data_IF_668046467723
#
_entry.id   IF_668046467723
#
_cell.length_a   1.000
_cell.length_b   1.000
_cell.length_c   1.000
_cell.angle_alpha   90.00
_cell.angle_beta   90.00
_cell.angle_gamma   90.00
#
_symmetry.space_group_name_H-M   'P 1'
#
loop_
_entity.id
_entity.type
_entity.pdbx_description
1 polymer ?
#
# COMPACT_ATOMS: atom_id res chain seq x y z
N UNK A 1 7.92 15.13 2.84
CA UNK A 1 7.66 14.58 4.12
C UNK A 1 5.99 15.01 4.43
N UNK A 2 5.70 15.87 3.26
CA UNK A 2 4.18 16.43 3.40
C UNK A 2 2.96 15.64 4.09
N UNK A 3 2.82 14.17 2.94
CA UNK A 3 1.87 13.35 3.15
C UNK A 3 2.06 12.60 4.45
N UNK A 4 3.07 12.42 5.06
CA UNK A 4 2.80 12.13 6.61
C UNK A 4 2.51 12.68 7.39
N UNK A 5 3.14 14.02 7.05
CA UNK A 5 2.48 15.63 8.47
C UNK A 5 0.91 15.47 7.93
N UNK A 6 0.50 15.14 6.41
CA UNK A 6 -1.26 15.32 6.47
C UNK A 6 -1.65 14.02 7.05
N UNK A 7 -1.17 13.15 6.72
CA UNK A 7 -2.21 11.45 7.22
C UNK A 7 -2.42 12.00 9.09
N UNK A 8 -3.73 11.46 9.24
CA UNK A 8 -3.71 11.07 11.07
C UNK A 8 -3.67 10.00 11.57
N UNK A 9 -3.61 8.75 10.12
CA UNK A 9 -3.24 7.89 10.88
C UNK A 9 -1.86 7.53 10.93
N UNK A 10 -1.05 8.11 10.22
CA UNK A 10 0.46 8.01 10.60
C UNK A 10 0.53 8.90 12.01
N UNK A 11 0.01 9.92 12.69
CA UNK A 11 -0.01 10.79 13.61
C UNK A 11 -0.27 9.95 15.09
N UNK A 12 -1.46 8.71 15.05
CA UNK A 12 -2.17 8.04 15.29
C UNK A 12 -1.07 6.53 15.91
N UNK A 13 -0.93 6.08 15.00
CA UNK A 13 -0.11 5.24 14.79
C UNK A 13 1.18 4.87 14.11
N UNK A 14 2.26 4.87 15.41
CA UNK A 14 3.56 5.34 14.49
C UNK A 14 4.32 3.63 13.96
N UNK A 15 3.44 2.80 13.92
CA UNK A 15 3.84 1.55 12.89
C UNK A 15 3.11 1.69 11.67
N UNK A 16 2.46 2.27 11.70
CA UNK A 16 1.76 2.44 10.10
C UNK A 16 3.02 3.00 8.90
N UNK A 17 3.38 2.09 8.38
CA UNK A 17 4.24 2.63 7.54
C UNK A 17 4.22 3.97 6.56
N UNK A 18 2.80 4.20 6.35
CA UNK A 18 2.61 5.45 5.70
C UNK A 18 2.45 5.44 4.08
N UNK A 19 1.98 6.91 3.92
CA UNK A 19 0.97 6.89 2.53
C UNK A 19 2.54 7.22 1.42
N UNK A 20 3.73 7.45 1.32
CA UNK A 20 4.86 7.71 0.19
C UNK A 20 5.71 6.10 0.07
N UNK A 21 5.31 5.72 1.64
CA UNK A 21 6.36 4.02 1.18
C UNK A 21 5.34 3.04 0.80
N UNK A 22 3.76 3.25 0.87
CA UNK A 22 3.65 2.42 0.45
C UNK A 22 3.06 2.71 -1.50
N UNK A 23 3.17 4.16 -1.73
CA UNK A 23 3.29 4.86 -2.99
C UNK A 23 3.99 3.98 -3.59
N UNK A 24 5.23 4.34 -3.16
CA UNK A 24 6.73 4.03 -3.84
C UNK A 24 6.67 2.53 -4.06
N UNK A 25 6.10 1.24 -3.03
CA UNK A 25 6.12 0.34 -3.38
C UNK A 25 5.20 -0.29 -4.60
N UNK A 26 3.94 0.29 -4.51
CA UNK A 26 2.80 0.23 -5.86
C UNK A 26 3.61 0.20 -6.80
N UNK A 27 3.88 1.82 -6.79
CA UNK A 27 5.10 2.40 -8.34
C UNK A 27 5.88 0.72 -8.82
N UNK A 28 6.61 0.47 -7.77
CA UNK A 28 7.32 -0.59 -8.34
C UNK A 28 6.34 -2.31 -8.57
N UNK A 29 5.49 -2.50 -8.18
CA UNK A 29 5.08 -3.73 -8.18
C UNK A 29 3.91 -3.22 -9.83
N UNK A 30 3.93 -1.76 -9.80
CA UNK A 30 3.18 -1.75 -11.29
C UNK A 30 4.66 -1.66 -12.26
N UNK A 31 5.67 -2.00 -12.35
CA UNK A 31 6.79 -1.91 -13.05
C UNK A 31 7.01 -3.32 -14.10
N UNK A 32 6.58 -3.34 -14.97
CA UNK A 32 7.00 -4.85 -15.49
C UNK A 32 8.27 -5.46 -15.59
N UNK A 33 9.27 -4.74 -15.10
CA UNK A 33 10.86 -4.80 -15.05
C UNK A 33 10.83 -5.79 -13.36
N UNK A 34 9.91 -5.40 -12.91
CA UNK A 34 10.40 -5.58 -11.22
C UNK A 34 9.95 -6.98 -11.09
N UNK A 35 10.58 -7.79 -10.56
CA UNK A 35 10.02 -9.16 -10.11
C UNK A 35 9.88 -9.39 -8.25
N UNK A 36 9.97 -7.95 -7.51
CA UNK A 36 10.12 -8.25 -6.20
C UNK A 36 8.67 -8.15 -5.57
N UNK A 37 7.60 -8.14 -6.51
CA UNK A 37 6.09 -7.86 -5.90
C UNK A 37 5.66 -8.97 -4.67
N UNK A 38 6.12 -9.98 -5.03
CA UNK A 38 5.64 -11.21 -3.11
C UNK A 38 6.45 -10.64 -2.27
N UNK A 39 7.83 -10.21 -2.10
CA UNK A 39 8.49 -9.83 -1.24
C UNK A 39 7.87 -8.77 -0.43
N UNK A 40 7.69 -7.85 -1.56
CA UNK A 40 6.70 -6.51 -0.84
C UNK A 40 5.43 -6.76 -0.74
N UNK A 41 4.38 -7.72 -0.92
CA UNK A 41 3.29 -8.35 -0.57
C UNK A 41 3.25 -8.75 0.63
N UNK A 42 3.96 -9.59 1.02
CA UNK A 42 4.47 -10.39 2.50
C UNK A 42 4.44 -9.09 3.77
N UNK A 43 5.78 -8.05 3.41
CA UNK A 43 5.35 -6.82 4.33
C UNK A 43 4.25 -5.97 4.23
N UNK A 44 3.51 -5.78 2.99
CA UNK A 44 3.07 -4.48 2.72
C UNK A 44 1.21 -4.81 3.40
N UNK A 45 1.40 -6.35 3.03
CA UNK A 45 -0.26 -6.73 3.51
C UNK A 45 -0.71 -7.03 4.90
N UNK A 46 0.52 -6.62 5.41
CA UNK A 46 0.47 -6.81 7.10
C UNK A 46 -0.75 -5.27 7.71
N UNK A 47 -1.14 -5.50 8.88
CA UNK A 47 -1.83 -4.36 9.80
C UNK A 47 -1.42 -3.13 9.72
N UNK A 48 0.02 -2.88 10.14
CA UNK A 48 1.40 -1.67 9.64
C UNK A 48 1.29 -1.36 8.42
N UNK A 49 0.90 -2.14 7.15
CA UNK A 49 1.27 -1.62 6.04
C UNK A 49 0.03 -1.56 5.46
N UNK A 50 -0.85 -1.50 4.74
CA UNK A 50 -1.97 -0.96 3.66
C UNK A 50 -3.14 -0.80 4.63
N UNK A 51 -3.37 -2.13 5.50
CA UNK A 51 -4.47 -2.04 6.32
C UNK A 51 -4.61 -1.22 7.41
N UNK A 52 -4.00 -0.55 7.42
CA UNK A 52 -3.39 0.86 8.56
C UNK A 52 -4.35 2.14 7.86
N UNK A 53 -4.49 2.23 6.82
CA UNK A 53 -5.24 3.33 5.79
C UNK A 53 -6.52 3.19 5.85
N UNK A 54 -7.13 4.41 6.61
CA UNK A 54 -8.91 4.60 6.64
C UNK A 54 -9.24 4.92 5.36
N UNK A 55 -8.07 5.46 4.37
CA UNK A 55 -8.41 6.15 3.29
C UNK A 55 -8.97 7.57 3.86
N UNK A 56 -8.76 8.22 4.53
CA UNK A 56 -8.76 9.92 4.56
C UNK A 56 -8.39 10.62 3.49
N UNK A 57 -7.44 10.38 2.32
CA UNK A 57 -7.46 11.17 1.37
C UNK A 57 -5.97 12.56 1.51
N UNK A 58 -6.25 13.28 2.76
CA UNK A 58 -5.15 14.07 3.03
C UNK A 58 -3.91 14.00 2.45
N UNK A 59 -2.91 12.71 2.47
CA UNK A 59 -1.95 12.55 1.54
C UNK A 59 -1.77 12.89 0.14
N UNK A 60 -2.84 12.86 -0.61
CA UNK A 60 -3.20 13.07 -2.00
C UNK A 60 -3.60 14.47 -1.93
N UNK A 61 -4.23 15.37 -1.16
CA UNK A 61 -4.45 16.79 -1.13
C UNK A 61 -3.33 17.30 -1.06
N UNK A 62 -2.34 17.69 0.15
CA UNK A 62 -0.89 17.95 0.22
C UNK A 62 0.33 17.52 -0.37
N UNK A 63 0.11 16.61 -1.56
CA UNK A 63 1.46 15.94 -2.41
C UNK A 63 1.51 17.46 -3.40
N UNK A 64 2.56 17.85 -3.27
CA UNK A 64 2.93 18.85 -4.61
C UNK A 64 3.57 18.69 -5.81
N UNK A 65 3.26 17.32 -5.66
CA UNK A 65 3.87 16.34 -6.87
C UNK A 65 2.99 15.63 -7.62
N UNK A 66 1.28 15.39 -7.18
CA UNK A 66 -0.02 15.46 -7.70
C UNK A 66 0.56 13.75 -8.12
N UNK A 67 0.86 13.05 -7.20
CA UNK A 67 1.56 11.41 -7.06
C UNK A 67 0.35 10.91 -6.79
N UNK A 68 -0.66 11.32 -5.95
CA UNK A 68 -1.87 10.46 -5.63
C UNK A 68 -2.15 9.17 -4.66
N UNK A 69 -1.11 9.58 -3.47
CA UNK A 69 -0.53 8.43 -2.35
C UNK A 69 -1.80 7.28 -2.34
N UNK A 70 -3.18 8.44 -1.58
CA UNK A 70 -4.35 7.63 -1.69
C UNK A 70 -4.88 6.58 -2.62
N UNK A 71 -4.25 6.89 -3.81
CA UNK A 71 -4.82 5.76 -4.68
C UNK A 71 -4.44 5.00 -4.90
N UNK A 72 -2.90 4.76 -4.80
CA UNK A 72 -1.98 4.10 -4.76
C UNK A 72 -2.30 3.13 -3.45
N UNK A 73 -2.31 3.43 -2.81
CA UNK A 73 -2.94 2.37 -0.75
C UNK A 73 -4.14 1.56 -1.69
N UNK A 74 -5.36 2.18 -2.19
CA UNK A 74 -6.13 1.56 -2.85
C UNK A 74 -6.08 0.44 -3.33
N UNK A 75 -5.27 0.96 -4.02
CA UNK A 75 -5.02 0.09 -5.34
C UNK A 75 -3.91 -1.15 -4.78
N UNK A 76 -3.51 -1.17 -4.46
CA UNK A 76 -2.45 -2.08 -3.25
C UNK A 76 -3.58 -2.82 -2.56
N UNK A 77 -4.79 -2.31 -1.85
CA UNK A 77 -5.48 -3.07 -1.38
C UNK A 77 -6.65 -3.75 -1.74
N UNK A 78 -6.44 -3.84 -3.13
CA UNK A 78 -7.59 -4.60 -3.87
C UNK A 78 -6.55 -5.74 -4.71
N UNK A 79 -5.10 -5.50 -4.78
CA UNK A 79 -4.49 -6.14 -5.36
C UNK A 79 -3.94 -7.23 -4.25
N UNK A 80 -4.05 -7.03 -3.01
CA UNK A 80 -3.95 -7.61 -1.70
C UNK A 80 -5.17 -8.79 -1.75
N UNK A 81 -6.18 -7.97 -1.70
CA UNK A 81 -7.58 -8.76 -1.54
C UNK A 81 -7.54 -10.16 -2.54
N UNK A 82 -7.10 -9.77 -3.81
CA UNK A 82 -7.41 -10.47 -4.91
C UNK A 82 -6.27 -11.97 -4.26
N UNK A 83 -5.21 -11.80 -3.81
CA UNK A 83 -3.97 -12.62 -3.76
C UNK A 83 -4.27 -13.60 -2.85
N UNK A 84 -5.14 -12.94 -1.53
CA UNK A 84 -5.82 -13.37 -0.61
C UNK A 84 -6.43 -14.78 -0.98
N UNK A 85 -7.49 -13.97 -1.45
CA UNK A 85 -8.81 -15.09 -2.23
C UNK A 85 -8.31 -15.92 -3.03
N UNK A 86 -7.58 -15.65 -4.01
CA UNK A 86 -7.04 -16.95 -4.75
C UNK A 86 -6.16 -17.70 -3.42
N UNK A 87 -5.21 -17.69 -2.63
CA UNK A 87 -4.70 -18.57 -1.97
C UNK A 87 -5.73 -19.06 -1.28
N UNK A 88 -6.61 -18.89 -1.20
CA UNK A 88 -8.09 -19.81 -0.57
C UNK A 88 -8.57 -20.04 -1.14
N UNK A 89 -9.26 -19.79 -2.47
CA UNK A 89 -10.08 -21.07 -3.43
C UNK A 89 -8.81 -21.97 -4.29
N UNK A 90 -7.90 -21.66 -4.31
CA UNK A 90 -6.86 -22.24 -5.17
C UNK A 90 -5.14 -22.84 -3.83
N UNK A 91 -5.44 -23.24 -2.95
CA UNK A 91 -4.57 -23.74 -1.91
C UNK A 91 -3.25 -24.31 -3.06
N UNK A 92 -3.30 -24.94 -4.16
CA UNK A 92 -1.92 -25.30 -5.26
C UNK A 92 -1.48 -24.59 -5.87
N UNK A 93 -1.91 -23.18 -5.95
CA UNK A 93 -1.36 -21.99 -6.62
C UNK A 93 -0.13 -21.28 -6.16
N UNK A 94 -0.25 -21.55 -4.54
CA UNK A 94 0.72 -21.13 -3.84
C UNK A 94 1.99 -21.96 -4.24
N UNK A 95 2.91 -21.47 -4.98
CA UNK A 95 4.40 -21.81 -5.21
C UNK A 95 5.13 -20.43 -5.81
#
# INVERSE_FOLDING_TARGET
MLCYAACPVYGLDPHFIGPAAIALAQRYNMDSRDQGSAERLDILSQHEGIWGCTFVGECTKACPKNVDPAGAIQQYKLTSAKEWFKSFLLPWSAK
#
